data_IF_029617817314
#
_entry.id   IF_029617817314
#
_cell.length_a   1.000
_cell.length_b   1.000
_cell.length_c   1.000
_cell.angle_alpha   90.00
_cell.angle_beta   90.00
_cell.angle_gamma   90.00
#
_symmetry.space_group_name_H-M   'P 1'
#
loop_
_entity.id
_entity.type
_entity.pdbx_description
1 polymer ?
#
# COMPACT_ATOMS: atom_id res chain seq x y z
N UNK A 1 10.40 -0.70 29.77
CA UNK A 1 9.31 -1.07 29.28
C UNK A 1 9.72 -1.39 28.05
N UNK A 2 9.82 -2.03 26.95
CA UNK A 2 9.85 -1.71 26.24
C UNK A 2 8.76 -2.33 25.34
N UNK A 3 7.97 -1.38 25.12
CA UNK A 3 6.48 -1.58 24.14
C UNK A 3 7.02 -2.41 22.53
N UNK A 4 6.64 -3.35 22.42
CA UNK A 4 6.83 -3.73 20.94
C UNK A 4 6.51 -3.18 19.90
N UNK A 5 6.46 -2.43 19.18
CA UNK A 5 5.54 -1.54 17.89
C UNK A 5 5.00 -2.81 17.51
N UNK A 6 3.80 -2.98 18.20
CA UNK A 6 2.46 -3.65 17.30
C UNK A 6 2.13 -3.20 15.76
N UNK A 7 3.19 -4.22 14.86
CA UNK A 7 2.98 -3.43 13.32
C UNK A 7 1.33 -4.36 13.15
N UNK A 8 0.64 -3.47 12.23
CA UNK A 8 -0.42 -3.83 11.19
C UNK A 8 0.34 -5.22 10.40
N UNK A 9 -0.39 -6.54 9.82
CA UNK A 9 0.19 -7.32 9.33
C UNK A 9 -0.42 -7.00 8.09
N UNK A 10 0.08 -6.60 6.72
CA UNK A 10 -0.67 -5.74 5.40
C UNK A 10 -0.41 -7.66 4.50
N UNK A 11 -1.63 -7.48 4.19
CA UNK A 11 -2.02 -8.95 2.95
C UNK A 11 -1.97 -7.78 1.71
N UNK A 12 -1.21 -8.90 0.45
CA UNK A 12 -1.72 -8.09 -0.92
C UNK A 12 -2.42 -9.39 -1.40
N UNK A 13 -3.64 -8.94 -1.98
CA UNK A 13 -4.05 -9.45 -3.31
C UNK A 13 -3.08 -10.11 -4.46
N UNK A 14 -3.37 -11.63 -4.74
CA UNK A 14 -2.35 -11.70 -6.15
C UNK A 14 -3.02 -11.02 -7.15
N UNK A 15 -4.31 -10.06 -7.37
CA UNK A 15 -4.17 -9.41 -8.43
C UNK A 15 -3.22 -7.86 -8.30
N UNK A 16 -2.91 -7.73 -7.00
CA UNK A 16 -1.69 -6.42 -6.55
C UNK A 16 -0.38 -6.65 -7.27
N UNK A 17 -0.08 -8.56 -7.04
CA UNK A 17 1.04 -8.84 -7.07
C UNK A 17 1.56 -8.72 -8.42
N UNK A 18 0.40 -9.42 -9.10
CA UNK A 18 0.51 -9.67 -10.77
C UNK A 18 0.77 -7.75 -11.77
N UNK A 19 -0.30 -7.26 -11.39
CA UNK A 19 0.14 -5.88 -11.88
C UNK A 19 1.42 -5.08 -11.29
N UNK A 20 1.78 -5.11 -9.94
CA UNK A 20 3.24 -4.76 -9.77
C UNK A 20 4.27 -5.42 -10.49
N UNK A 21 3.97 -6.48 -10.67
CA UNK A 21 5.08 -6.98 -11.39
C UNK A 21 5.34 -7.22 -13.15
N UNK A 22 3.59 -6.65 -13.74
CA UNK A 22 3.44 -6.04 -14.84
C UNK A 22 4.36 -4.60 -15.11
N UNK A 23 4.25 -3.64 -14.14
CA UNK A 23 4.37 -2.39 -14.02
C UNK A 23 5.80 -2.32 -13.81
N UNK A 24 6.25 -3.05 -13.00
CA UNK A 24 7.39 -3.05 -13.16
C UNK A 24 8.90 -2.94 -14.10
N UNK A 25 8.55 -3.78 -15.33
CA UNK A 25 8.54 -2.95 -16.64
C UNK A 25 9.00 -1.99 -17.47
N UNK A 26 7.93 -1.27 -16.80
CA UNK A 26 7.96 -0.03 -17.51
C UNK A 26 8.26 1.03 -16.06
N UNK A 27 7.98 0.66 -15.30
CA UNK A 27 8.13 1.78 -13.69
C UNK A 27 9.53 1.01 -13.33
N UNK A 28 10.56 1.17 -13.21
CA UNK A 28 11.69 0.15 -12.50
C UNK A 28 11.90 0.33 -11.14
N UNK A 29 11.01 1.66 -10.96
CA UNK A 29 11.26 1.96 -9.13
C UNK A 29 9.61 1.69 -8.67
N UNK A 30 9.08 1.18 -9.38
CA UNK A 30 7.51 1.25 -8.91
C UNK A 30 7.54 0.75 -7.40
N UNK A 31 8.11 -0.53 -7.18
CA UNK A 31 8.10 -1.43 -5.83
C UNK A 31 8.77 -0.51 -4.87
N UNK A 32 10.01 0.58 -4.83
CA UNK A 32 10.26 1.37 -3.76
C UNK A 32 9.55 2.18 -3.79
N UNK A 33 8.86 2.77 -4.90
CA UNK A 33 7.37 3.79 -4.86
C UNK A 33 6.81 3.92 -3.86
N UNK A 34 6.11 2.39 -4.12
CA UNK A 34 5.03 1.72 -3.20
C UNK A 34 5.63 1.27 -1.58
N UNK A 35 6.67 1.20 -1.46
CA UNK A 35 7.03 0.57 -0.43
C UNK A 35 7.20 1.99 0.92
N UNK A 36 6.93 2.79 1.02
CA UNK A 36 6.48 3.83 1.91
C UNK A 36 4.45 3.49 2.13
N UNK A 37 4.53 3.42 1.41
CA UNK A 37 2.65 3.03 1.25
C UNK A 37 2.48 2.20 2.42
N UNK A 38 3.39 1.03 2.00
CA UNK A 38 3.10 -0.36 2.90
C UNK A 38 3.37 0.21 4.21
N UNK A 39 4.63 0.78 4.45
CA UNK A 39 5.13 1.05 5.90
C UNK A 39 4.09 2.04 6.89
N UNK A 40 3.19 2.62 5.89
CA UNK A 40 2.45 3.27 6.46
C UNK A 40 1.23 2.94 6.95
N UNK A 41 0.79 1.69 5.79
CA UNK A 41 -0.42 0.76 6.49
C UNK A 41 -0.22 -0.47 7.67
N UNK A 42 1.29 -0.43 7.46
CA UNK A 42 1.64 -1.25 8.99
C UNK A 42 2.22 -0.30 10.20
N UNK A 43 2.22 0.92 10.01
CA UNK A 43 1.97 2.01 11.44
C UNK A 43 0.59 2.18 11.71
N UNK A 44 -0.48 1.52 10.92
CA UNK A 44 -1.85 1.84 11.01
C UNK A 44 -2.87 3.12 10.89
N UNK A 45 -1.58 4.03 9.74
CA UNK A 45 -1.91 5.08 8.81
C UNK A 45 -3.32 4.39 7.92
N UNK A 46 -3.57 5.14 7.20
CA UNK A 46 -4.59 5.06 5.76
C UNK A 46 -4.64 6.07 4.87
N UNK A 47 -3.74 5.65 4.24
CA UNK A 47 -3.08 6.82 2.79
C UNK A 47 -4.38 7.08 1.89
N UNK A 48 -4.28 7.81 1.46
CA UNK A 48 -5.35 8.32 0.24
C UNK A 48 -6.80 8.68 1.09
N UNK A 49 -7.55 8.26 -0.03
CA UNK A 49 -9.12 9.26 -0.26
C UNK A 49 -9.71 8.36 0.42
N UNK A 50 -10.63 7.34 1.32
CA UNK A 50 -11.69 6.93 1.33
C UNK A 50 -12.85 6.93 -0.31
N UNK A 51 -13.00 5.92 -1.33
CA UNK A 51 -14.25 5.90 -1.67
C UNK A 51 -15.48 5.95 -1.12
N UNK A 52 -16.35 6.66 -1.52
CA UNK A 52 -17.76 6.47 -1.09
C UNK A 52 -18.17 5.71 -1.75
N UNK A 53 -19.62 5.17 -1.41
CA UNK A 53 -20.71 4.95 -2.34
C UNK A 53 -20.57 3.14 -2.62
N UNK A 54 -19.50 2.69 -1.62
CA UNK A 54 -19.35 1.03 -1.70
C UNK A 54 -19.36 0.76 -0.09
N UNK A 55 -20.24 -0.55 0.31
CA UNK A 55 -20.21 -1.39 1.51
C UNK A 55 -19.01 -1.36 2.22
N UNK A 56 -17.91 -1.32 1.58
CA UNK A 56 -16.68 -1.54 1.72
C UNK A 56 -16.04 -0.45 2.38
N UNK A 57 -14.91 -0.46 3.76
CA UNK A 57 -13.83 0.47 3.45
C UNK A 57 -12.81 0.66 2.47
N UNK A 58 -13.03 1.26 1.70
CA UNK A 58 -11.82 1.54 0.46
C UNK A 58 -11.20 2.40 0.48
N UNK A 59 -9.85 2.52 0.60
CA UNK A 59 -8.59 3.45 0.14
C UNK A 59 -8.10 3.59 -0.76
N UNK A 60 -7.85 4.94 -1.65
CA UNK A 60 -7.43 5.10 -2.89
C UNK A 60 -6.17 5.63 -2.91
N UNK A 61 -4.95 5.56 -2.85
CA UNK A 61 -3.77 6.61 -2.72
C UNK A 61 -3.61 6.77 -3.94
N UNK A 62 -2.44 7.84 -4.56
CA UNK A 62 -1.53 8.12 -5.88
C UNK A 62 0.02 7.21 -5.15
N UNK A 63 0.48 6.36 -6.00
CA UNK A 63 1.80 6.39 -6.17
C UNK A 63 2.55 7.58 -6.88
N UNK A 64 3.33 8.43 -6.38
CA UNK A 64 4.46 9.32 -6.92
C UNK A 64 5.43 8.40 -7.39
N UNK A 65 5.95 8.77 -8.34
CA UNK A 65 7.23 8.48 -9.38
C UNK A 65 8.07 8.94 -8.90
N UNK A 66 9.15 8.75 -8.14
CA UNK A 66 10.21 9.49 -7.79
C UNK A 66 11.61 9.24 -9.25
#
# INVERSE_FOLDING_TARGET
>A
MQSEPTSIQVYFADQFQSNLRALSKKYRHIRSDVQPIIEQLQLGELPGNQISGIDDIVFKVRVKQN
#
